data_IF_588323544615
#
_entry.id   IF_588323544615
#
_cell.length_a   1.000
_cell.length_b   1.000
_cell.length_c   1.000
_cell.angle_alpha   90.00
_cell.angle_beta   90.00
_cell.angle_gamma   90.00
#
_symmetry.space_group_name_H-M   'P 1'
#
loop_
_entity.id
_entity.type
_entity.pdbx_description
1 polymer ?
#
# COMPACT_ATOMS: atom_id res chain seq x y z
N UNK A 1 -25.80 3.36 -5.47
CA UNK A 1 -25.13 4.27 -6.18
C UNK A 1 -24.08 4.84 -6.83
N UNK A 2 -23.48 4.82 -8.09
CA UNK A 2 -22.88 5.27 -8.10
C UNK A 2 -22.65 7.42 -8.38
N UNK A 3 -21.92 8.05 -7.71
CA UNK A 3 -22.07 9.56 -8.05
C UNK A 3 -20.93 9.60 -9.17
N UNK A 4 -21.19 10.41 -10.32
CA UNK A 4 -20.61 10.98 -11.01
C UNK A 4 -19.90 12.17 -10.40
N UNK A 5 -18.54 12.25 -9.88
CA UNK A 5 -17.72 13.05 -9.15
C UNK A 5 -16.73 13.66 -10.22
N UNK A 6 -16.66 15.08 -10.05
CA UNK A 6 -15.54 15.20 -10.61
C UNK A 6 -14.30 15.05 -10.21
N UNK A 7 -13.26 15.09 -11.45
CA UNK A 7 -11.95 14.40 -10.78
C UNK A 7 -11.62 15.02 -9.88
N UNK A 8 -10.95 14.50 -8.68
CA UNK A 8 -10.33 14.94 -7.40
C UNK A 8 -9.59 15.65 -7.44
N UNK A 9 -9.00 17.12 -6.56
CA UNK A 9 -8.06 17.52 -6.54
C UNK A 9 -6.75 16.85 -5.72
N UNK A 10 -6.04 16.46 -6.61
CA UNK A 10 -4.91 15.50 -6.51
C UNK A 10 -4.10 15.80 -5.08
N UNK A 11 -3.97 16.74 -5.01
CA UNK A 11 -3.34 17.54 -3.47
C UNK A 11 -4.13 16.83 -2.67
N UNK A 12 -5.43 17.46 -2.69
CA UNK A 12 -6.57 16.95 -1.37
C UNK A 12 -6.62 15.34 -1.10
N UNK A 13 -6.62 14.78 -2.52
CA UNK A 13 -6.44 13.35 -2.40
C UNK A 13 -5.40 12.71 -1.49
N UNK A 14 -4.13 13.24 -2.18
CA UNK A 14 -3.34 12.60 -2.04
C UNK A 14 -2.97 12.57 -0.42
N UNK A 15 -2.96 13.79 0.37
CA UNK A 15 -3.61 14.53 1.64
C UNK A 15 -4.36 13.24 2.18
N UNK A 16 -5.22 13.35 1.71
CA UNK A 16 -6.34 12.39 2.49
C UNK A 16 -5.99 10.60 2.86
N UNK A 17 -5.38 10.56 1.56
CA UNK A 17 -4.86 9.00 1.41
C UNK A 17 -3.95 8.83 2.40
N UNK A 18 -2.51 9.87 2.90
CA UNK A 18 -1.51 9.98 3.68
C UNK A 18 -2.30 9.85 5.14
N UNK A 19 -3.09 10.83 5.24
CA UNK A 19 -3.71 10.77 7.00
C UNK A 19 -4.20 9.82 7.01
N UNK A 20 -5.14 8.59 5.86
CA UNK A 20 -5.92 7.85 6.29
C UNK A 20 -4.66 6.34 6.74
N UNK A 21 -3.73 6.65 6.04
CA UNK A 21 -2.47 5.34 6.40
C UNK A 21 -2.17 5.60 7.45
N UNK A 22 -1.44 7.18 7.81
CA UNK A 22 -1.20 7.46 9.10
C UNK A 22 -2.07 6.82 10.35
N UNK A 23 -3.79 7.35 10.32
CA UNK A 23 -4.44 6.95 11.05
C UNK A 23 -4.55 5.39 11.29
N UNK A 24 -4.39 4.59 10.27
CA UNK A 24 -4.36 3.17 10.40
C UNK A 24 -3.06 3.08 11.17
N UNK A 25 -2.38 3.27 11.32
CA UNK A 25 -0.55 2.81 12.03
C UNK A 25 0.13 2.86 10.97
N UNK A 26 0.51 3.68 9.61
CA UNK A 26 1.54 3.24 9.12
C UNK A 26 2.11 4.68 9.25
N UNK A 27 3.75 4.49 9.81
CA UNK A 27 4.76 4.99 10.12
C UNK A 27 5.39 5.96 8.88
N UNK A 28 5.23 5.23 7.52
CA UNK A 28 5.41 6.40 6.16
C UNK A 28 4.66 5.96 5.29
N UNK A 29 4.24 6.72 4.29
CA UNK A 29 3.54 7.03 3.01
C UNK A 29 4.32 7.51 2.00
N UNK A 30 4.42 6.98 1.34
CA UNK A 30 4.60 7.82 -0.28
C UNK A 30 4.06 7.13 -1.60
N UNK A 31 4.15 7.94 -2.24
CA UNK A 31 3.83 7.76 -3.71
C UNK A 31 4.89 7.34 -4.79
N UNK A 32 4.95 6.41 -4.96
CA UNK A 32 6.15 5.66 -6.06
C UNK A 32 6.02 6.17 -7.49
N UNK A 33 7.31 6.82 -7.93
CA UNK A 33 7.36 6.86 -9.30
C UNK A 33 7.07 5.87 -10.50
N UNK A 34 6.20 5.74 -10.85
CA UNK A 34 5.20 4.35 -11.42
C UNK A 34 6.07 4.18 -12.85
N UNK A 35 7.12 5.50 -13.68
CA UNK A 35 7.47 5.03 -14.57
C UNK A 35 8.43 4.40 -14.06
N UNK A 36 9.43 4.61 -13.00
CA UNK A 36 10.51 3.91 -12.70
C UNK A 36 10.25 2.41 -12.97
N UNK A 37 9.16 2.29 -11.53
CA UNK A 37 8.76 0.70 -11.34
C UNK A 37 8.82 0.00 -12.23
N UNK A 38 7.62 0.44 -13.30
CA UNK A 38 7.84 -0.32 -15.03
C UNK A 38 8.83 -0.50 -15.68
N UNK A 39 10.18 0.44 -15.12
CA UNK A 39 10.93 0.33 -15.99
C UNK A 39 11.64 -1.14 -15.81
N UNK A 40 11.78 -0.57 -14.25
CA UNK A 40 12.89 -1.86 -13.49
C UNK A 40 11.98 -3.15 -12.37
N UNK A 41 10.66 -3.36 -12.86
CA UNK A 41 10.25 -4.22 -12.51
C UNK A 41 10.17 -5.50 -13.72
N UNK A 42 10.16 -6.86 -13.48
CA UNK A 42 10.22 -7.79 -14.50
C UNK A 42 8.89 -7.52 -15.27
N UNK A 43 9.28 -8.33 -16.21
CA UNK A 43 8.32 -8.57 -17.06
C UNK A 43 7.00 -9.68 -16.16
N UNK A 44 5.59 -9.43 -16.10
CA UNK A 44 4.77 -10.03 -15.42
C UNK A 44 4.25 -9.98 -13.77
N UNK A 45 5.36 -8.78 -13.32
CA UNK A 45 5.23 -8.21 -12.14
C UNK A 45 5.09 -6.62 -11.78
N UNK A 46 5.29 -6.00 -13.20
CA UNK A 46 4.93 -4.46 -13.26
C UNK A 46 3.57 -4.20 -12.55
N UNK A 47 3.48 -2.93 -11.83
CA UNK A 47 2.17 -2.53 -11.75
C UNK A 47 1.19 -3.00 -12.84
N UNK A 48 1.42 -2.76 -14.29
CA UNK A 48 0.91 -2.40 -15.26
C UNK A 48 -0.03 -3.93 -15.31
N UNK A 49 0.56 -4.76 -14.87
CA UNK A 49 0.42 -6.41 -15.52
C UNK A 49 -0.55 -6.68 -14.34
N UNK A 50 -0.36 -5.89 -13.11
CA UNK A 50 -1.56 -6.22 -12.09
C UNK A 50 -2.45 -5.76 -12.26
N UNK A 51 -2.55 -4.45 -13.20
CA UNK A 51 -3.92 -3.43 -12.99
C UNK A 51 -3.71 -2.60 -14.13
N UNK A 52 -4.13 -3.17 -15.17
CA UNK A 52 -4.41 -2.47 -16.77
C UNK A 52 -4.45 -1.17 -16.02
N UNK A 53 -3.85 0.16 -16.56
CA UNK A 53 -4.46 1.39 -16.42
C UNK A 53 -4.24 2.08 -15.58
N UNK A 54 -3.59 0.73 -14.69
CA UNK A 54 -2.85 2.22 -13.46
C UNK A 54 -2.06 3.69 -13.85
N UNK A 55 -2.80 4.24 -12.19
CA UNK A 55 -2.00 5.48 -12.65
C UNK A 55 -0.72 5.90 -11.66
N UNK A 56 -0.83 5.33 -10.53
CA UNK A 56 -0.43 5.98 -9.07
C UNK A 56 -0.05 4.19 -8.70
N UNK A 57 1.20 4.09 -7.80
CA UNK A 57 1.45 3.25 -6.84
C UNK A 57 1.71 4.15 -5.64
N UNK A 58 0.67 3.36 -4.29
CA UNK A 58 1.11 4.35 -2.80
C UNK A 58 1.92 2.81 -1.95
N UNK A 59 2.91 3.43 -1.42
CA UNK A 59 3.70 2.83 -0.55
C UNK A 59 3.51 3.21 0.72
N UNK A 60 3.55 2.05 1.40
CA UNK A 60 3.39 2.09 3.27
C UNK A 60 4.21 1.49 3.52
N UNK A 61 4.88 2.36 4.73
CA UNK A 61 5.68 1.22 5.69
C UNK A 61 5.32 1.32 6.76
N UNK A 62 5.55 -0.05 7.79
CA UNK A 62 5.05 0.10 9.13
C UNK A 62 5.97 -0.11 10.36
N UNK A 63 5.95 -0.06 11.12
CA UNK A 63 7.08 0.13 12.23
C UNK A 63 7.81 -1.27 12.70
N UNK A 64 8.92 -1.71 12.85
CA UNK A 64 9.40 -2.47 12.71
C UNK A 64 9.28 -3.15 14.20
N UNK A 65 10.05 -4.04 14.86
CA UNK A 65 10.37 -4.67 15.98
C UNK A 65 10.77 -3.57 17.02
N UNK A 66 10.14 -4.11 18.36
CA UNK A 66 10.49 -3.22 19.24
C UNK A 66 12.29 -4.18 19.39
N UNK A 67 13.02 -3.45 20.46
CA UNK A 67 14.11 -3.99 20.68
C UNK A 67 13.93 -4.59 21.29
N UNK A 68 13.69 -5.01 22.54
CA UNK A 68 12.88 -6.30 23.22
C UNK A 68 12.70 -7.82 22.26
N UNK A 69 11.81 -7.40 20.93
CA UNK A 69 11.88 -8.24 20.39
C UNK A 69 13.21 -8.82 19.35
N UNK A 70 13.56 -8.33 19.04
CA UNK A 70 15.03 -8.47 18.71
C UNK A 70 15.60 -8.78 18.93
N UNK A 71 15.69 -9.05 20.87
CA UNK A 71 16.58 -9.78 21.61
C UNK A 71 15.85 -11.65 21.42
N UNK A 72 14.73 -11.89 21.05
CA UNK A 72 14.61 -12.86 21.38
C UNK A 72 14.05 -13.72 19.46
N UNK A 73 15.49 -14.95 19.34
CA UNK A 73 15.66 -14.79 17.69
C UNK A 73 14.70 -16.11 17.46
N UNK A 74 14.41 -17.07 18.32
CA UNK A 74 13.06 -17.48 17.63
C UNK A 74 11.61 -17.13 17.53
N UNK A 75 11.26 -15.92 18.32
CA UNK A 75 10.15 -15.50 18.36
C UNK A 75 10.13 -13.95 17.52
N UNK A 76 11.15 -14.00 16.83
CA UNK A 76 11.50 -12.36 15.73
C UNK A 76 10.52 -12.80 14.27
N UNK A 77 10.51 -14.41 14.12
CA UNK A 77 9.66 -15.10 13.15
C UNK A 77 8.19 -14.43 13.05
N UNK A 78 7.52 -14.18 14.45
CA UNK A 78 6.17 -14.40 14.79
C UNK A 78 5.90 -13.15 14.57
N UNK A 79 6.73 -11.88 15.01
CA UNK A 79 6.73 -10.09 15.04
C UNK A 79 6.57 -10.31 13.67
N UNK A 80 7.68 -10.50 13.01
CA UNK A 80 7.33 -9.91 11.77
C UNK A 80 6.24 -10.35 10.89
N UNK A 81 5.71 -11.47 11.33
CA UNK A 81 4.58 -11.69 10.81
C UNK A 81 3.40 -10.83 11.10
N UNK A 82 3.29 -10.15 12.02
CA UNK A 82 2.58 -9.62 13.24
C UNK A 82 2.68 -8.08 12.20
N UNK A 83 3.69 -7.73 11.83
CA UNK A 83 4.49 -6.23 11.16
C UNK A 83 3.69 -6.82 9.57
N UNK A 84 3.95 -7.49 8.90
CA UNK A 84 3.02 -7.96 7.56
C UNK A 84 1.57 -8.02 7.85
N UNK A 85 1.02 -8.60 8.90
CA UNK A 85 -0.13 -8.41 9.23
C UNK A 85 -0.98 -7.51 9.00
N UNK A 86 -0.20 -6.22 10.12
CA UNK A 86 -0.63 -4.86 9.97
C UNK A 86 -0.30 -4.07 8.31
N UNK A 87 0.74 -4.18 7.75
CA UNK A 87 0.60 -3.67 6.43
C UNK A 87 -0.16 -4.06 5.58
N UNK A 88 -0.79 -5.26 5.66
CA UNK A 88 -1.99 -6.08 4.82
C UNK A 88 -2.87 -5.32 4.90
N UNK A 89 -3.12 -5.32 6.17
CA UNK A 89 -4.67 -4.51 6.46
C UNK A 89 -4.39 -2.93 6.01
N UNK A 90 -3.42 -2.68 6.68
CA UNK A 90 -3.49 -0.66 6.20
C UNK A 90 -3.68 -0.95 4.49
N UNK A 91 -2.95 -1.91 3.96
CA UNK A 91 -3.17 -1.70 2.43
C UNK A 91 -4.70 -2.12 1.60
N UNK A 92 -5.12 -2.79 2.41
CA UNK A 92 -6.21 -3.62 1.75
C UNK A 92 -7.36 -2.57 2.75
N UNK A 93 -7.59 -1.83 3.64
CA UNK A 93 -8.33 -0.70 3.72
C UNK A 93 -8.22 0.55 2.89
N UNK A 94 -6.98 0.90 2.67
CA UNK A 94 -6.46 1.56 1.56
C UNK A 94 -7.36 1.59 0.30
N UNK A 95 -6.99 0.22 -0.08
CA UNK A 95 -8.02 0.42 -1.46
C UNK A 95 -9.70 0.27 -1.47
N UNK A 96 -10.08 -0.05 -0.59
CA UNK A 96 -11.42 0.63 -0.17
C UNK A 96 -11.66 1.65 0.24
N UNK A 97 -10.87 2.47 0.53
CA UNK A 97 -10.96 3.83 1.32
C UNK A 97 -11.36 4.49 -0.29
N UNK A 98 -9.99 4.13 -1.06
CA UNK A 98 -9.87 4.97 -2.40
C UNK A 98 -11.49 4.74 -3.24
N UNK A 99 -12.02 3.19 -3.36
CA UNK A 99 -12.64 2.95 -4.27
C UNK A 99 -14.22 3.74 -3.56
N UNK A 100 -14.30 3.20 -2.55
CA UNK A 100 -15.60 4.29 -1.65
C UNK A 100 -15.53 5.84 -1.78
N UNK A 101 -14.59 6.44 -1.61
CA UNK A 101 -14.37 7.72 -1.54
C UNK A 101 -14.18 8.60 -3.00
N UNK A 102 -13.51 7.71 -3.67
CA UNK A 102 -13.14 8.39 -4.86
C UNK A 102 -13.59 8.36 -6.16
N UNK A 103 -13.88 6.59 -5.91
CA UNK A 103 -14.94 5.72 -6.95
C UNK A 103 -13.53 5.52 -8.18
N UNK A 104 -12.23 5.53 -7.99
CA UNK A 104 -11.35 5.07 -8.47
C UNK A 104 -11.36 3.45 -8.34
N UNK A 105 -10.85 2.51 -9.15
CA UNK A 105 -9.91 1.05 -8.98
C UNK A 105 -9.08 1.22 -8.31
N UNK A 106 -9.17 0.17 -6.96
CA UNK A 106 -7.72 -0.05 -6.57
C UNK A 106 -7.61 -1.34 -6.08
N UNK A 107 -6.10 -1.69 -6.14
CA UNK A 107 -6.15 -3.19 -5.60
C UNK A 107 -4.97 -2.88 -4.95
N UNK A 108 -4.66 -3.21 -3.62
CA UNK A 108 -3.42 -3.72 -2.76
C UNK A 108 -2.83 -4.77 -2.96
N UNK A 109 -1.52 -5.25 -2.75
CA UNK A 109 -0.32 -5.78 -2.82
C UNK A 109 0.14 -6.26 -2.10
N UNK A 110 0.02 -7.98 -2.30
CA UNK A 110 0.62 -8.43 -0.83
C UNK A 110 2.22 -7.73 -0.55
N UNK A 111 3.19 -8.06 0.35
CA UNK A 111 3.97 -7.91 0.35
C UNK A 111 4.58 -9.24 0.25
N UNK A 112 4.42 -10.21 0.15
CA UNK A 112 5.04 -11.67 -0.13
C UNK A 112 4.64 -12.09 -1.41
N UNK A 113 4.60 -11.10 -2.82
CA UNK A 113 4.13 -12.19 -4.15
C UNK A 113 5.45 -12.54 -4.47
N UNK A 114 5.93 -13.75 -4.02
CA UNK A 114 7.36 -14.44 -4.70
C UNK A 114 6.37 -15.59 -5.90
N UNK A 115 6.85 -15.18 -6.72
CA UNK A 115 6.19 -15.99 -8.06
C UNK A 115 6.71 -17.19 -8.04
N UNK A 116 7.99 -17.17 -7.16
CA UNK A 116 8.38 -18.82 -7.69
C UNK A 116 7.81 -19.77 -8.34
#
# INVERSE_FOLDING_TARGET
MKQTVAEPDRSQTKESLFAYARKKGALAVGVADLAEIERIAPAGHRPSDLMPKVKSVISIGVGGQTQGAWGVTAKALTFFGSTESLAYKIAYGMAYYIENKFGVRSIYCPPDLDPE
#
